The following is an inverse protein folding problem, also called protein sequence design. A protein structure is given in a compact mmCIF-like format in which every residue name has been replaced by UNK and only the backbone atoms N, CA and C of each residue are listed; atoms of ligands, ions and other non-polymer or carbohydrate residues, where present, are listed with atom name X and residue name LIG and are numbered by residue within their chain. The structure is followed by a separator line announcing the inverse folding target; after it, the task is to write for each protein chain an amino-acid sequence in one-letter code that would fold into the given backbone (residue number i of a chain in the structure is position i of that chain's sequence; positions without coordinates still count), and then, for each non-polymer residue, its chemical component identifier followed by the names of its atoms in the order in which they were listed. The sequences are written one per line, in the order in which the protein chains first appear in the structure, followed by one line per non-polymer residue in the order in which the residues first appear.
data_IF_935026046688
#
_entry.id   IF_935026046688
#
_cell.length_a   1.000
_cell.length_b   1.000
_cell.length_c   1.000
_cell.angle_alpha   90.00
_cell.angle_beta   90.00
_cell.angle_gamma   90.00
#
_symmetry.space_group_name_H-M   'P 1'
#
loop_
_entity.id
_entity.type
_entity.pdbx_description
1 polymer ?
#
# COMPACT_ATOMS: atom_id res chain seq x y z
N UNK A 1 -0.05 7.08 10.17
CA UNK A 1 -0.54 5.56 9.52
C UNK A 1 -1.73 5.22 9.90
N UNK A 2 -2.65 5.17 9.75
CA UNK A 2 -4.27 4.62 9.57
C UNK A 2 -4.28 3.43 9.54
N UNK A 3 -4.99 2.79 11.27
CA UNK A 3 -5.08 1.34 11.10
C UNK A 3 -6.39 0.52 11.32
N UNK A 4 -6.85 -0.28 10.95
CA UNK A 4 -8.05 -1.20 10.62
C UNK A 4 -7.20 -2.79 11.84
N UNK A 5 -8.94 -2.28 12.20
CA UNK A 5 -8.86 -3.38 13.67
C UNK A 5 -9.47 -4.76 12.55
N UNK A 6 -9.59 -5.49 13.46
CA UNK A 6 -10.56 -6.56 12.95
C UNK A 6 -10.69 -7.63 14.55
N UNK A 7 -11.99 -7.81 14.72
CA UNK A 7 -12.15 -8.52 15.31
C UNK A 7 -13.05 -9.38 15.10
N UNK A 8 -12.95 -10.50 15.47
CA UNK A 8 -13.74 -12.17 15.15
C UNK A 8 -14.45 -12.64 15.91
N UNK A 9 -15.30 -13.89 15.56
CA UNK A 9 -16.41 -14.05 16.26
C UNK A 9 -16.83 -15.04 16.14
N UNK A 10 -16.77 -16.29 16.69
CA UNK A 10 -16.86 -17.75 16.17
C UNK A 10 -16.00 -18.38 15.99
N UNK A 11 -16.33 -20.33 15.86
CA UNK A 11 -14.92 -20.63 15.50
C UNK A 11 -14.68 -21.51 14.65
N UNK A 12 -13.97 -21.78 13.65
CA UNK A 12 -12.42 -21.59 14.65
C UNK A 12 -11.62 -20.46 13.92
N UNK A 13 -10.93 -19.99 15.18
CA UNK A 13 -10.31 -18.63 15.47
C UNK A 13 -9.39 -18.59 14.84
N UNK A 14 -8.23 -20.11 15.27
CA UNK A 14 -6.85 -20.29 14.49
C UNK A 14 -6.82 -19.77 13.13
N UNK A 15 -8.00 -20.53 12.67
CA UNK A 15 -7.76 -21.00 11.18
C UNK A 15 -8.26 -19.26 10.46
N UNK A 16 -9.26 -19.07 11.30
CA UNK A 16 -9.46 -17.44 10.64
C UNK A 16 -7.94 -16.28 10.70
N UNK A 17 -7.84 -16.64 11.98
CA UNK A 17 -6.35 -15.84 12.12
C UNK A 17 -5.61 -16.02 11.10
N UNK A 18 -5.17 -17.53 10.76
CA UNK A 18 -4.22 -17.93 9.46
C UNK A 18 -4.63 -17.16 8.37
N UNK A 19 -6.05 -16.93 7.81
CA UNK A 19 -6.34 -16.96 6.74
C UNK A 19 -6.14 -15.12 6.79
N UNK A 20 -6.43 -14.24 7.92
CA UNK A 20 -5.77 -12.70 7.59
C UNK A 20 -4.54 -12.50 7.37
N UNK A 21 -3.67 -13.42 7.99
CA UNK A 21 -2.71 -13.43 7.49
C UNK A 21 -2.01 -13.41 6.25
N UNK A 22 -2.14 -14.48 5.68
CA UNK A 22 -2.74 -14.70 4.09
C UNK A 22 -2.85 -13.58 3.65
N UNK A 23 -3.99 -12.90 4.03
CA UNK A 23 -4.82 -11.69 2.94
C UNK A 23 -3.59 -10.72 3.36
N UNK A 24 -3.04 -10.45 4.82
CA UNK A 24 -2.09 -9.27 4.63
C UNK A 24 -0.76 -9.42 3.98
N UNK A 25 -0.08 -10.66 3.60
CA UNK A 25 0.73 -11.11 2.72
C UNK A 25 0.51 -10.57 1.49
N UNK A 26 -0.61 -10.92 0.96
CA UNK A 26 -1.14 -10.47 -0.56
C UNK A 26 -1.77 -9.09 -0.82
N UNK A 27 -1.88 -8.48 0.43
CA UNK A 27 -2.30 -7.02 0.14
C UNK A 27 -0.67 -6.38 0.29
N UNK A 28 0.34 -6.82 1.18
CA UNK A 28 1.58 -6.15 1.22
C UNK A 28 2.41 -6.53 -0.46
N UNK A 29 2.18 -7.40 -1.60
CA UNK A 29 2.62 -7.41 -2.47
C UNK A 29 1.56 -6.61 -3.33
N UNK A 30 0.60 -6.21 -3.17
CA UNK A 30 -0.03 -5.28 -4.15
C UNK A 30 0.88 -3.39 -3.92
N UNK A 31 0.78 -3.49 -4.97
CA UNK A 31 2.23 -2.08 -5.29
C UNK A 31 1.10 -0.95 -5.39
N UNK A 32 0.78 0.29 -5.06
CA UNK A 32 0.05 1.10 -5.32
C UNK A 32 1.14 1.97 -6.44
N UNK A 33 0.91 2.47 -7.49
CA UNK A 33 1.97 3.60 -8.37
C UNK A 33 2.26 4.92 -7.68
N UNK A 34 3.14 5.80 -6.87
CA UNK A 34 3.21 6.72 -6.68
C UNK A 34 4.02 7.54 -7.93
N UNK A 35 2.88 8.59 -8.52
CA UNK A 35 4.17 9.83 -9.13
C UNK A 35 4.67 10.38 -8.18
N UNK A 36 6.38 9.77 -7.57
CA UNK A 36 7.35 10.59 -6.85
C UNK A 36 8.22 11.38 -7.81
N UNK A 37 8.00 12.66 -8.41
CA UNK A 37 8.95 13.77 -8.86
C UNK A 37 9.57 13.55 -9.88
N UNK A 38 9.88 14.77 -10.74
CA UNK A 38 10.45 14.42 -12.29
C UNK A 38 11.78 14.03 -12.24
N UNK A 39 11.98 13.04 -12.18
CA UNK A 39 14.01 12.29 -12.31
C UNK A 39 14.59 13.51 -13.31
N UNK A 40 15.66 13.54 -13.07
CA UNK A 40 16.72 14.11 -13.76
C UNK A 40 17.40 12.73 -14.26
N UNK A 41 17.24 12.19 -15.33
CA UNK A 41 18.13 11.00 -15.65
C UNK A 41 19.65 11.06 -15.69
N UNK A 42 20.50 10.21 -15.01
CA UNK A 42 21.76 10.50 -14.96
C UNK A 42 22.33 11.04 -16.43
N UNK A 43 23.77 12.04 -16.21
CA UNK A 43 23.82 12.90 -17.29
C UNK A 43 24.82 11.94 -18.25
N UNK A 44 24.43 11.62 -18.93
CA UNK A 44 25.79 10.61 -20.09
C UNK A 44 26.20 11.46 -20.58
N UNK A 45 26.60 12.99 -20.59
CA UNK A 45 27.48 13.75 -21.00
C UNK A 45 27.30 15.46 -20.26
N UNK A 46 28.40 15.38 -19.76
CA UNK A 46 28.69 16.72 -19.52
C UNK A 46 28.94 17.92 -20.25
N UNK A 47 28.03 18.40 -20.52
CA UNK A 47 28.34 19.13 -21.88
C UNK A 47 29.16 20.47 -20.90
N UNK A 48 30.44 20.93 -21.56
CA UNK A 48 30.99 22.26 -21.05
C UNK A 48 30.69 23.39 -21.88
N UNK A 49 29.95 23.53 -22.29
CA UNK A 49 29.37 24.67 -23.10
C UNK A 49 28.72 26.11 -22.70
N UNK A 50 29.29 27.00 -22.21
CA UNK A 50 28.72 27.69 -21.37
C UNK A 50 27.68 29.02 -22.32
N UNK A 51 27.54 28.53 -23.40
CA UNK A 51 27.24 29.64 -24.36
C UNK A 51 25.40 29.63 -24.52
N UNK A 52 24.99 28.64 -24.69
CA UNK A 52 23.70 28.12 -24.78
C UNK A 52 22.41 27.36 -24.25
N UNK A 53 22.56 28.26 -22.98
CA UNK A 53 21.35 28.54 -22.30
C UNK A 53 20.18 28.09 -22.33
N UNK A 54 19.87 28.31 -23.50
CA UNK A 54 18.39 28.56 -23.97
C UNK A 54 18.38 26.73 -24.66
N UNK A 55 18.91 26.46 -25.22
CA UNK A 55 19.16 24.84 -25.47
C UNK A 55 19.20 24.03 -23.99
N UNK A 56 20.16 24.35 -23.35
CA UNK A 56 20.60 24.03 -21.73
C UNK A 56 18.98 23.48 -21.05
N UNK A 57 17.93 25.03 -21.02
CA UNK A 57 17.32 24.86 -20.17
C UNK A 57 15.90 24.01 -20.84
N UNK A 58 15.76 23.91 -22.29
CA UNK A 58 15.03 23.19 -23.23
C UNK A 58 14.68 21.28 -22.88
N UNK A 59 16.89 21.12 -23.03
CA UNK A 59 16.97 19.86 -22.76
C UNK A 59 16.60 19.55 -21.23
N UNK A 60 16.73 20.56 -20.22
CA UNK A 60 16.15 20.26 -18.59
C UNK A 60 14.97 19.71 -18.70
N UNK A 61 14.21 20.57 -19.62
CA UNK A 61 12.83 20.47 -19.63
C UNK A 61 12.35 19.21 -20.29
N UNK A 62 13.20 18.45 -20.92
CA UNK A 62 12.99 17.17 -22.13
C UNK A 62 13.45 16.36 -20.73
N UNK A 63 14.22 16.45 -19.96
CA UNK A 63 14.91 15.41 -19.25
C UNK A 63 14.12 15.01 -17.67
N UNK A 64 12.87 15.71 -17.09
CA UNK A 64 12.28 15.62 -16.30
C UNK A 64 11.28 14.57 -16.49
N UNK A 65 11.28 13.17 -16.71
CA UNK A 65 10.48 11.92 -16.82
C UNK A 65 9.92 11.98 -15.51
N UNK A 66 8.50 11.41 -15.28
CA UNK A 66 7.01 11.39 -13.90
C UNK A 66 7.74 10.05 -13.85
N UNK A 67 8.63 10.00 -12.66
CA UNK A 67 9.28 8.50 -11.97
C UNK A 67 7.67 8.16 -11.29
N UNK A 68 7.38 6.51 -11.96
CA UNK A 68 6.60 5.92 -10.87
C UNK A 68 7.75 4.87 -9.43
N UNK A 69 7.40 5.61 -8.46
CA UNK A 69 7.99 4.55 -7.54
C UNK A 69 6.63 3.54 -7.13
N UNK A 70 6.97 2.20 -7.04
CA UNK A 70 6.09 1.38 -5.81
C UNK A 70 6.03 1.69 -4.55
N UNK A 71 4.54 1.59 -3.97
CA UNK A 71 4.38 1.95 -2.79
C UNK A 71 3.90 0.82 -2.52
N UNK A 72 4.56 0.26 -1.59
CA UNK A 72 3.69 -1.03 -0.05
C UNK A 72 2.03 -0.23 -0.05
N UNK A 73 0.73 -0.89 -0.37
CA UNK A 73 -0.50 -0.56 0.77
C UNK A 73 -0.52 -0.76 2.23
N UNK A 74 0.24 -1.97 2.26
CA UNK A 74 0.04 -2.30 4.14
C UNK A 74 1.14 -2.30 4.50
N UNK A 75 1.68 -1.31 5.24
CA UNK A 75 2.99 -1.37 6.13
C UNK A 75 3.29 -3.14 6.80
N UNK A 76 2.49 -2.81 7.76
CA UNK A 76 2.58 -3.83 8.62
C UNK A 76 0.94 -5.42 9.41
N UNK A 77 1.45 -5.79 9.78
CA UNK A 77 -0.19 -6.75 10.03
C UNK A 77 0.04 -7.85 11.42
N UNK A 78 -0.81 -7.14 12.41
CA UNK A 78 -0.10 -7.73 13.50
C UNK A 78 -1.43 -8.26 14.42
N UNK A 79 -1.01 -9.61 15.32
CA UNK A 79 -1.61 -10.13 16.06
C UNK A 79 -1.96 -9.24 17.30
N UNK A 80 -3.31 -9.24 17.92
CA UNK A 80 -3.54 -8.02 19.40
C UNK A 80 -3.62 -8.47 20.43
N UNK A 81 -3.13 -9.20 21.47
CA UNK A 81 -3.91 -9.57 22.80
C UNK A 81 -4.34 -8.07 23.33
N UNK A 82 -6.06 -8.08 23.27
CA UNK A 82 -7.14 -7.20 23.74
C UNK A 82 -8.22 -7.38 23.11
N UNK A 83 -9.19 -6.32 22.58
CA UNK A 83 -10.73 -6.23 22.04
C UNK A 83 -10.28 -6.74 20.85
N UNK A 84 -9.79 -6.53 19.97
CA UNK A 84 -9.45 -6.98 18.60
C UNK A 84 -8.58 -7.93 18.55
N UNK A 85 -8.35 -9.13 17.55
CA UNK A 85 -7.71 -10.37 17.27
C UNK A 85 -6.94 -9.81 16.27
N UNK A 86 -6.55 -8.91 15.24
CA UNK A 86 -5.90 -8.80 14.16
C UNK A 86 -6.13 -7.09 13.84
N UNK A 87 -5.01 -6.80 13.59
CA UNK A 87 -4.56 -5.46 13.03
C UNK A 87 -3.94 -5.21 11.18
N UNK A 88 -4.77 -4.35 10.60
CA UNK A 88 -4.05 -3.77 9.31
C UNK A 88 -3.19 -2.39 9.56
N UNK A 89 -2.41 -2.39 9.22
CA UNK A 89 -1.66 -0.98 9.17
C UNK A 89 -1.48 -0.50 8.22
N UNK A 90 -1.60 0.81 7.73
CA UNK A 90 -1.63 1.10 6.16
C UNK A 90 -0.91 1.84 6.18
N UNK A 91 0.04 2.09 4.55
CA UNK A 91 1.34 2.72 4.57
C UNK A 91 0.76 4.43 4.61
N UNK A 92 -0.05 4.75 4.11
CA UNK A 92 -0.92 6.34 3.83
C UNK A 92 -1.82 6.74 5.37
N UNK A 93 -2.11 8.19 5.17
CA UNK A 93 -2.58 8.38 6.80
C UNK A 93 -4.49 8.33 6.16
N UNK A 94 -4.68 7.58 5.46
CA UNK A 94 -6.33 7.75 5.29
C UNK A 94 -6.09 6.94 4.39
N UNK A 95 -6.89 5.30 4.34
CA UNK A 95 -7.00 4.72 2.85
C UNK A 95 -8.36 5.20 2.56
N UNK A 96 -8.14 5.09 0.93
CA UNK A 96 -9.59 5.72 0.30
C UNK A 96 -10.59 4.29 0.55
N UNK A 97 -11.81 5.09 0.09
CA UNK A 97 -12.93 3.62 0.38
C UNK A 97 -12.64 2.59 -0.77
N UNK A 98 -12.28 2.85 -2.23
CA UNK A 98 -12.34 1.70 -2.68
C UNK A 98 -10.84 0.99 -2.12
N UNK A 99 -9.45 1.05 -1.51
CA UNK A 99 -9.20 0.05 -0.69
C UNK A 99 -9.27 -0.36 0.36
N UNK A 100 -10.41 0.42 0.87
CA UNK A 100 -10.91 -0.77 2.55
C UNK A 100 -12.02 -1.70 2.06
N UNK A 101 -12.94 -1.27 0.40
CA UNK A 101 -13.64 -2.21 -0.08
C UNK A 101 -12.81 -3.15 -0.78
N UNK A 102 -11.77 -3.08 -1.12
CA UNK A 102 -10.90 -4.32 -1.91
C UNK A 102 -10.64 -5.08 -0.54
N UNK A 103 -10.09 -4.53 0.70
CA UNK A 103 -9.63 -5.33 1.66
C UNK A 103 -10.69 -6.15 2.26
N UNK A 104 -11.99 -5.65 2.50
CA UNK A 104 -13.02 -6.25 2.61
C UNK A 104 -13.68 -7.67 1.68
N UNK A 105 -13.05 -7.20 0.72
CA UNK A 105 -13.84 -8.32 -0.53
C UNK A 105 -12.73 -9.37 -0.41
N UNK A 106 -11.37 -9.23 -0.22
CA UNK A 106 -10.65 -10.41 0.00
C UNK A 106 -10.89 -10.82 1.55
N UNK A 107 -10.91 -10.44 2.45
CA UNK A 107 -11.74 -10.91 4.03
C UNK A 107 -12.61 -11.79 3.69
N UNK A 108 -13.70 -11.01 3.20
CA UNK A 108 -14.68 -12.22 2.54
C UNK A 108 -14.31 -13.12 1.67
N UNK A 109 -13.86 -13.75 1.22
CA UNK A 109 -13.55 -14.47 0.06
C UNK A 109 -12.15 -15.12 1.11
N UNK A 110 -11.56 -14.75 1.87
CA UNK A 110 -10.76 -15.77 2.75
C UNK A 110 -11.18 -16.12 4.06
N UNK A 111 -12.24 -15.89 4.07
CA UNK A 111 -13.41 -16.47 5.72
C UNK A 111 -14.58 -17.20 4.87
N UNK A 112 -14.76 -17.52 3.47
CA UNK A 112 -15.88 -17.66 2.77
C UNK A 112 -16.07 -19.45 3.21
N UNK A 113 -17.06 -20.13 4.18
CA UNK A 113 -17.23 -21.35 4.12
C UNK A 113 -16.79 -21.43 5.41
N UNK A 114 -16.00 -20.88 6.53
CA UNK A 114 -15.59 -21.15 7.79
C UNK A 114 -16.71 -20.98 8.98
N UNK A 115 -17.54 -20.00 8.40
CA UNK A 115 -18.93 -19.87 9.22
C UNK A 115 -18.70 -18.91 10.42
N UNK A 116 -17.48 -17.84 10.01
CA UNK A 116 -17.08 -16.95 10.80
C UNK A 116 -17.30 -15.71 10.83
N UNK A 117 -17.71 -15.05 11.75
CA UNK A 117 -18.25 -13.36 11.52
C UNK A 117 -17.05 -12.70 12.18
N UNK A 118 -17.14 -11.25 11.45
CA UNK A 118 -16.24 -10.29 11.89
C UNK A 118 -16.75 -9.13 12.13
N UNK A 119 -16.07 -7.85 12.38
CA UNK A 119 -16.17 -6.74 12.64
C UNK A 119 -14.66 -6.18 12.27
N UNK A 120 -15.25 -4.83 11.08
CA UNK A 120 -13.97 -3.80 11.23
C UNK A 120 -14.03 -2.44 11.82
N UNK A 121 -13.09 -1.86 12.33
CA UNK A 121 -13.12 -0.47 12.74
C UNK A 121 -11.67 0.00 12.18
N UNK A 122 -11.57 1.25 11.13
CA UNK A 122 -10.51 1.43 10.65
C UNK A 122 -10.50 3.04 11.53
N UNK A 123 -9.53 3.60 11.93
CA UNK A 123 -8.66 4.86 12.55
C UNK A 123 -8.11 5.48 11.83
#
# INVERSE_FOLDING_TARGET
MAKTYVRIYGPPLMKALKALEGVAVEMSKEKEIKFSHKCIPYPTRMQADNRDWSNYLNNLKNTYVDCYEPAKIISDAKQLLGDHDFMFEWVEKKPTMKQLEGLIEKIDKSLAGMGVSYTLTTE
#
